data_IF_718434935139
#
_entry.id   IF_718434935139
#
_cell.length_a   1.000
_cell.length_b   1.000
_cell.length_c   1.000
_cell.angle_alpha   90.00
_cell.angle_beta   90.00
_cell.angle_gamma   90.00
#
_symmetry.space_group_name_H-M   'P 1'
#
loop_
_entity.id
_entity.type
_entity.pdbx_description
1 polymer ?
#
# COMPACT_ATOMS: atom_id res chain seq x y z
N UNK A 1 9.13 18.08 7.40
CA UNK A 1 9.40 17.86 8.51
C UNK A 1 10.82 17.88 9.56
N UNK A 2 11.37 17.95 10.28
CA UNK A 2 12.51 18.60 10.86
C UNK A 2 13.31 17.07 11.48
N UNK A 3 13.00 16.00 11.07
CA UNK A 3 13.80 14.86 11.56
C UNK A 3 13.72 14.85 13.08
N UNK A 4 12.27 14.35 13.49
CA UNK A 4 12.35 15.13 15.16
C UNK A 4 11.58 13.02 15.31
N UNK A 5 11.51 12.23 14.54
CA UNK A 5 11.35 10.62 14.87
C UNK A 5 11.01 9.88 13.93
N UNK A 6 10.83 9.03 14.51
CA UNK A 6 10.42 7.68 13.63
C UNK A 6 8.19 7.26 13.09
N UNK A 7 8.54 6.89 11.46
CA UNK A 7 7.20 6.37 11.28
C UNK A 7 7.14 5.15 10.83
N UNK A 8 6.31 4.92 10.66
CA UNK A 8 5.57 3.46 9.68
C UNK A 8 5.00 3.78 9.16
N UNK A 9 5.32 3.67 7.19
CA UNK A 9 4.69 4.49 6.66
C UNK A 9 4.95 3.45 5.31
N UNK A 10 3.86 3.50 4.58
CA UNK A 10 3.84 2.94 2.76
C UNK A 10 4.84 3.20 2.21
N UNK A 11 5.53 2.06 1.53
CA UNK A 11 7.41 1.99 1.29
C UNK A 11 7.16 3.41 -0.30
N UNK A 12 5.94 3.60 -0.99
CA UNK A 12 5.77 4.23 -2.11
C UNK A 12 5.67 5.78 -1.58
N UNK A 13 5.60 6.07 -0.46
CA UNK A 13 5.29 7.33 0.27
C UNK A 13 6.77 7.72 0.68
N UNK A 14 7.34 6.61 0.96
CA UNK A 14 9.33 7.17 1.10
C UNK A 14 10.34 6.93 0.08
N UNK A 15 9.85 5.74 -0.74
CA UNK A 15 10.75 5.26 -2.09
C UNK A 15 11.61 7.12 -2.38
N UNK A 16 11.52 8.22 -2.33
CA UNK A 16 11.90 9.27 -3.28
C UNK A 16 12.72 9.61 -2.43
N UNK A 17 12.15 9.47 -1.14
CA UNK A 17 13.52 10.14 0.41
C UNK A 17 14.34 9.10 0.42
N UNK A 18 13.95 7.94 0.31
CA UNK A 18 14.86 6.84 0.71
C UNK A 18 16.32 6.77 -0.90
N UNK A 19 16.02 6.96 -1.54
CA UNK A 19 16.53 7.30 -2.79
C UNK A 19 17.73 8.33 -2.97
N UNK A 20 16.77 9.46 -1.95
CA UNK A 20 17.53 11.04 -1.97
C UNK A 20 18.73 10.76 -0.83
N UNK A 21 18.58 9.99 0.08
CA UNK A 21 19.49 9.73 1.20
C UNK A 21 18.72 10.88 2.45
N UNK A 22 17.76 11.46 2.20
CA UNK A 22 16.82 12.12 3.08
C UNK A 22 16.26 11.42 4.79
N UNK A 23 16.10 10.20 4.36
CA UNK A 23 15.27 9.03 5.50
C UNK A 23 16.39 7.86 5.12
N UNK A 24 16.51 7.26 6.37
CA UNK A 24 17.09 5.96 6.14
C UNK A 24 15.79 5.02 6.49
N UNK A 25 15.93 3.66 6.41
CA UNK A 25 15.28 2.71 6.64
C UNK A 25 15.74 2.01 7.93
N UNK A 26 15.24 1.66 9.09
CA UNK A 26 15.42 1.11 9.96
C UNK A 26 14.03 0.21 11.04
N UNK A 27 14.62 -0.75 11.22
CA UNK A 27 13.76 -1.59 12.19
C UNK A 27 13.12 -3.01 11.20
N UNK A 28 13.91 -2.92 9.56
CA UNK A 28 13.05 -3.53 8.64
C UNK A 28 12.55 -4.96 9.62
N UNK A 29 13.77 -5.52 9.61
CA UNK A 29 13.09 -6.73 10.19
C UNK A 29 12.31 -7.18 11.38
N UNK A 30 11.06 -6.40 11.71
CA UNK A 30 10.23 -5.85 12.75
C UNK A 30 9.09 -5.77 11.79
N UNK A 31 9.04 -5.22 10.93
CA UNK A 31 7.88 -4.85 9.84
C UNK A 31 7.41 -6.13 9.52
N UNK A 32 5.86 -6.25 9.77
CA UNK A 32 4.71 -7.02 8.77
C UNK A 32 4.79 -6.87 6.91
N UNK A 33 4.85 -8.26 6.87
CA UNK A 33 4.60 -8.06 5.20
C UNK A 33 3.53 -6.98 5.00
N UNK A 34 3.18 -5.89 4.15
CA UNK A 34 2.27 -5.90 3.90
C UNK A 34 1.15 -6.67 2.60
N UNK A 35 0.20 -6.82 3.08
CA UNK A 35 -0.66 -8.06 2.84
C UNK A 35 -1.49 -7.62 1.33
N UNK A 36 -0.98 -6.06 1.25
CA UNK A 36 -1.41 -5.66 -0.06
C UNK A 36 -2.61 -4.72 0.01
N UNK A 37 -3.00 -4.27 -1.31
CA UNK A 37 -4.85 -3.66 -0.69
C UNK A 37 -6.13 -4.97 -0.91
N UNK A 38 -7.35 -4.34 -0.54
CA UNK A 38 -8.50 -5.41 -0.86
C UNK A 38 -9.27 -4.50 -1.07
N UNK A 39 -9.86 -4.76 -2.31
CA UNK A 39 -11.27 -4.24 -2.89
C UNK A 39 -12.60 -4.57 -2.54
N UNK A 40 -13.06 -3.92 -1.46
CA UNK A 40 -14.45 -4.65 -0.76
C UNK A 40 -15.63 -4.16 -1.33
N UNK A 41 -16.60 -5.23 -1.77
CA UNK A 41 -17.98 -4.74 -2.46
C UNK A 41 -19.16 -5.72 -1.48
N UNK A 42 -19.98 -5.35 -1.43
CA UNK A 42 -20.95 -5.88 -0.22
C UNK A 42 -22.07 -6.67 -0.76
N UNK A 43 -21.93 -7.24 -2.22
CA UNK A 43 -22.81 -7.69 -3.02
C UNK A 43 -22.14 -8.71 -3.94
N UNK A 44 -22.29 -9.73 -3.28
CA UNK A 44 -22.21 -11.29 -4.13
C UNK A 44 -22.78 -11.88 -4.86
N UNK A 45 -23.67 -11.78 -4.88
CA UNK A 45 -24.96 -11.97 -6.01
C UNK A 45 -25.15 -11.40 -7.38
N UNK A 46 -25.15 -10.31 -7.47
CA UNK A 46 -25.87 -9.10 -8.15
C UNK A 46 -24.21 -8.48 -8.84
N UNK A 47 -23.33 -8.81 -8.93
CA UNK A 47 -22.13 -7.48 -9.13
C UNK A 47 -22.44 -7.23 -10.96
N UNK A 48 -22.62 -5.94 -11.21
CA UNK A 48 -22.62 -5.36 -12.09
C UNK A 48 -21.65 -5.82 -13.29
N UNK A 49 -21.77 -5.84 -14.62
CA UNK A 49 -21.11 -6.17 -15.64
C UNK A 49 -19.77 -5.27 -15.64
N UNK A 50 -19.80 -4.01 -15.55
CA UNK A 50 -18.56 -3.38 -15.03
C UNK A 50 -17.89 -3.14 -13.92
N UNK A 51 -18.44 -3.53 -13.07
CA UNK A 51 -18.15 -3.90 -11.64
C UNK A 51 -16.85 -5.30 -11.71
N UNK A 52 -17.39 -6.17 -12.50
CA UNK A 52 -16.84 -7.33 -12.36
C UNK A 52 -15.68 -6.94 -13.41
N UNK A 53 -16.02 -6.63 -14.68
CA UNK A 53 -15.27 -6.33 -15.53
C UNK A 53 -14.26 -4.96 -14.65
N UNK A 54 -14.20 -4.37 -13.96
CA UNK A 54 -13.12 -3.61 -13.16
C UNK A 54 -12.13 -4.43 -11.70
N UNK A 55 -13.15 -5.42 -11.64
CA UNK A 55 -12.38 -5.97 -10.22
C UNK A 55 -11.37 -7.05 -11.54
N UNK A 56 -11.91 -7.60 -12.71
CA UNK A 56 -10.96 -8.93 -13.29
C UNK A 56 -10.04 -7.75 -13.61
N UNK A 57 -9.75 -6.67 -13.71
CA UNK A 57 -8.98 -6.00 -14.57
C UNK A 57 -8.24 -5.51 -13.41
N UNK A 58 -8.57 -5.31 -11.88
CA UNK A 58 -7.51 -4.85 -10.78
C UNK A 58 -6.78 -6.03 -10.01
N UNK A 59 -7.68 -6.99 -10.41
CA UNK A 59 -6.82 -8.37 -9.69
C UNK A 59 -5.77 -9.00 -10.40
N UNK A 60 -4.48 -8.57 -9.51
CA UNK A 60 -3.29 -8.81 -9.74
C UNK A 60 -2.80 -10.27 -9.40
#
# INVERSE_FOLDING_TARGET
MAGAGLACAVESAVTADLAAGRRVRVLDHWCQPFPGYFLYYPSRRRLSPALRALIDYVRV
#
